data_IF_466929645746
#
_entry.id   IF_466929645746
#
_cell.length_a   1.000
_cell.length_b   1.000
_cell.length_c   1.000
_cell.angle_alpha   90.00
_cell.angle_beta   90.00
_cell.angle_gamma   90.00
#
_symmetry.space_group_name_H-M   'P 1'
#
loop_
_entity.id
_entity.type
_entity.pdbx_description
1 polymer ?
#
# COMPACT_ATOMS: atom_id res chain seq x y z
N UNK A 1 11.96 7.62 -16.09
CA UNK A 1 11.64 7.50 -14.76
C UNK A 1 11.90 6.65 -14.53
N UNK A 2 11.72 6.23 -12.90
CA UNK A 2 11.66 5.22 -12.04
C UNK A 2 10.03 4.94 -11.25
N UNK A 3 9.43 4.11 -11.76
CA UNK A 3 7.94 3.67 -10.98
C UNK A 3 7.76 2.52 -10.35
N UNK A 4 7.47 2.79 -9.31
CA UNK A 4 7.56 1.82 -8.23
C UNK A 4 6.10 0.77 -7.94
N UNK A 5 5.02 0.38 -8.53
CA UNK A 5 3.99 0.19 -7.95
C UNK A 5 3.96 -0.95 -7.06
N UNK A 6 3.48 -0.79 -5.77
CA UNK A 6 3.11 -1.20 -4.38
C UNK A 6 1.60 -1.80 -4.24
N UNK A 7 1.49 -3.04 -4.37
CA UNK A 7 0.03 -3.76 -4.34
C UNK A 7 0.24 -4.82 -3.20
N UNK A 8 -1.20 -5.05 -3.33
CA UNK A 8 -1.77 -6.43 -2.73
C UNK A 8 -0.90 -7.31 -3.63
N UNK A 9 -0.48 -7.48 -4.46
CA UNK A 9 -0.52 -8.43 -6.01
C UNK A 9 0.43 -9.77 -5.38
N UNK A 10 0.56 -9.74 -4.29
CA UNK A 10 1.68 -10.81 -3.83
C UNK A 10 0.48 -12.54 -3.06
N UNK A 11 -1.29 -11.63 -3.23
CA UNK A 11 -1.90 -12.87 -2.65
C UNK A 11 -2.62 -12.76 -4.09
N UNK A 12 -3.38 -13.84 -4.06
CA UNK A 12 -4.23 -14.82 -4.96
C UNK A 12 -5.49 -14.06 -5.14
N UNK A 13 -5.85 -12.99 -5.38
CA UNK A 13 -6.88 -12.00 -5.72
C UNK A 13 -7.15 -11.04 -6.82
N UNK A 14 -7.69 -11.70 -8.27
CA UNK A 14 -7.92 -11.16 -9.15
C UNK A 14 -8.08 -9.37 -9.35
N UNK A 15 -8.81 -8.88 -8.67
CA UNK A 15 -9.02 -7.48 -8.68
C UNK A 15 -7.34 -6.68 -8.53
N UNK A 16 -6.45 -7.38 -7.13
CA UNK A 16 -5.11 -7.13 -6.86
C UNK A 16 -4.22 -7.16 -7.69
N UNK A 17 -4.20 -8.27 -8.13
CA UNK A 17 -3.34 -8.57 -9.35
C UNK A 17 -3.12 -7.76 -10.80
N UNK A 18 -4.45 -6.90 -11.06
CA UNK A 18 -4.97 -6.64 -12.51
C UNK A 18 -4.35 -5.14 -12.14
N UNK A 19 -4.00 -4.17 -10.76
CA UNK A 19 -3.72 -3.06 -11.05
C UNK A 19 -2.30 -2.76 -11.56
N UNK A 20 -1.68 -3.12 -11.09
CA UNK A 20 0.17 -3.25 -11.63
C UNK A 20 0.17 -3.08 -13.10
N UNK A 21 -1.10 -4.57 -13.73
CA UNK A 21 -1.00 -4.72 -15.04
C UNK A 21 -1.04 -3.46 -15.96
N UNK A 22 -2.29 -2.93 -15.41
CA UNK A 22 -2.85 -1.93 -15.83
C UNK A 22 -2.15 -0.36 -16.07
N UNK A 23 -1.69 -0.30 -15.08
CA UNK A 23 -0.67 0.88 -15.05
C UNK A 23 0.67 0.59 -15.96
N UNK A 24 1.31 -0.49 -15.71
CA UNK A 24 2.42 -0.54 -16.85
C UNK A 24 1.80 -0.52 -17.56
N UNK A 25 0.69 -1.15 -18.46
CA UNK A 25 0.12 -1.18 -19.70
C UNK A 25 -0.14 0.48 -20.38
N UNK A 26 -0.88 0.97 -19.67
CA UNK A 26 -1.11 2.64 -19.56
C UNK A 26 0.30 3.63 -19.78
N UNK A 27 1.28 2.97 -18.80
CA UNK A 27 2.90 3.62 -18.87
C UNK A 27 3.49 3.40 -20.31
N UNK A 28 3.19 2.48 -20.79
CA UNK A 28 4.17 1.58 -21.76
C UNK A 28 3.05 2.44 -23.60
N UNK A 29 1.75 3.34 -23.69
CA UNK A 29 1.53 4.07 -24.40
C UNK A 29 1.71 5.31 -24.18
N UNK A 30 2.80 5.82 -23.51
CA UNK A 30 3.07 6.99 -22.66
C UNK A 30 4.55 7.13 -23.74
N UNK A 31 5.02 8.50 -24.50
CA UNK A 31 6.30 8.78 -24.74
C UNK A 31 6.93 9.00 -24.00
N UNK A 32 7.58 8.55 -22.61
CA UNK A 32 8.43 8.65 -21.87
C UNK A 32 8.80 7.19 -21.47
N UNK A 33 10.36 7.03 -21.50
CA UNK A 33 10.69 6.50 -20.94
C UNK A 33 10.86 6.40 -19.75
N UNK A 34 10.52 4.61 -19.05
CA UNK A 34 10.20 4.78 -17.51
C UNK A 34 11.16 2.96 -17.46
N UNK A 35 11.18 2.62 -16.39
CA UNK A 35 11.52 1.46 -15.63
C UNK A 35 10.26 0.95 -14.48
N UNK A 36 9.53 0.43 -14.86
CA UNK A 36 8.42 -0.48 -14.12
C UNK A 36 9.20 -1.61 -13.38
N UNK A 37 8.40 -1.25 -11.97
CA UNK A 37 9.23 -2.54 -10.48
C UNK A 37 7.68 -2.74 -9.92
N UNK A 38 7.84 -3.71 -9.89
CA UNK A 38 5.96 -4.09 -9.35
C UNK A 38 6.43 -4.87 -7.79
N UNK A 39 6.03 -4.39 -7.06
CA UNK A 39 6.05 -4.53 -5.34
C UNK A 39 5.35 -5.33 -4.66
N UNK A 40 4.95 -6.30 -3.92
CA UNK A 40 4.24 -6.68 -2.91
C UNK A 40 4.73 -6.74 -1.68
N UNK A 41 3.75 -6.99 -0.39
CA UNK A 41 4.06 -7.13 0.88
C UNK A 41 5.42 -8.20 0.78
N UNK A 42 5.26 -9.41 0.37
CA UNK A 42 6.27 -10.46 -0.23
C UNK A 42 7.08 -10.50 -1.47
N UNK A 43 8.46 -11.12 -1.45
CA UNK A 43 8.05 -11.09 -2.98
C UNK A 43 7.45 -12.95 -3.61
N UNK A 44 6.96 -12.78 -4.94
CA UNK A 44 5.77 -13.75 -4.86
C UNK A 44 5.79 -13.80 -6.62
N UNK A 45 5.57 -14.85 -7.05
CA UNK A 45 5.41 -14.63 -8.79
C UNK A 45 4.00 -15.97 -8.66
N UNK A 46 3.37 -15.36 -9.35
CA UNK A 46 1.90 -15.84 -9.70
C UNK A 46 1.64 -15.72 -11.27
N UNK A 47 2.61 -15.29 -11.79
CA UNK A 47 3.13 -15.36 -13.15
C UNK A 47 1.91 -16.75 -14.19
N UNK A 48 1.83 -17.40 -13.60
CA UNK A 48 0.82 -18.60 -13.92
C UNK A 48 -0.68 -18.16 -13.89
N UNK A 49 -0.96 -17.51 -13.00
CA UNK A 49 -2.59 -17.04 -12.91
C UNK A 49 -2.54 -14.94 -13.32
N UNK A 50 -1.35 -14.74 -14.70
CA UNK A 50 -1.41 -13.58 -15.48
C UNK A 50 -0.61 -12.42 -14.46
N UNK A 51 -0.19 -12.70 -13.70
CA UNK A 51 0.33 -11.81 -12.63
C UNK A 51 1.67 -10.86 -13.07
N UNK A 52 2.31 -9.46 -12.81
CA UNK A 52 3.33 -9.43 -12.71
C UNK A 52 3.99 -10.16 -11.64
N UNK A 53 5.62 -10.51 -11.62
CA UNK A 53 5.46 -11.05 -10.18
C UNK A 53 6.41 -9.87 -9.93
N UNK A 54 6.64 -9.93 -7.92
CA UNK A 54 6.68 -8.75 -7.28
C UNK A 54 7.94 -9.53 -6.21
N UNK A 55 8.53 -7.92 -6.30
CA UNK A 55 9.77 -8.19 -5.38
C UNK A 55 9.24 -7.69 -3.82
N UNK A 56 9.59 -7.74 -2.91
CA UNK A 56 9.37 -7.29 -1.35
C UNK A 56 8.97 -6.35 -1.64
N UNK A 57 8.27 -5.29 -0.04
CA UNK A 57 8.58 -4.48 0.23
C UNK A 57 9.92 -3.78 1.12
N UNK A 58 10.81 -5.06 1.44
CA UNK A 58 11.82 -5.22 1.99
C UNK A 58 13.16 -4.05 0.99
N UNK A 59 12.69 -5.39 -0.30
CA UNK A 59 13.78 -4.61 -1.69
C UNK A 59 12.77 -3.56 -2.06
N UNK A 60 11.30 -2.76 -2.01
CA UNK A 60 11.85 -1.28 -2.36
C UNK A 60 12.46 -0.84 -1.12
N UNK A 61 12.16 -1.28 -0.04
CA UNK A 61 12.86 -0.05 0.95
C UNK A 61 14.71 -0.04 1.06
N UNK A 62 15.45 -1.10 0.35
CA UNK A 62 16.93 -1.46 0.07
C UNK A 62 17.06 -1.05 -0.91
N UNK A 63 16.38 -1.36 -2.02
CA UNK A 63 16.35 -1.03 -3.99
C UNK A 63 16.77 1.04 -3.37
N UNK A 64 15.70 1.60 -3.21
CA UNK A 64 15.96 2.71 -3.41
C UNK A 64 16.42 3.43 -2.19
N UNK A 65 17.73 3.22 -1.42
CA UNK A 65 17.72 4.00 -0.72
C UNK A 65 18.52 5.39 -1.17
N UNK A 66 18.48 5.80 -2.41
CA UNK A 66 18.65 7.41 -3.35
C UNK A 66 17.22 7.74 -3.84
N UNK A 67 16.63 7.52 -3.22
CA UNK A 67 14.81 7.94 -3.80
C UNK A 67 15.60 9.58 -4.67
N UNK A 68 15.98 9.13 -5.97
CA UNK A 68 15.74 10.33 -7.07
C UNK A 68 15.09 11.16 -7.05
N UNK A 69 14.96 12.66 -7.32
CA UNK A 69 13.59 12.88 -7.83
C UNK A 69 12.65 12.61 -9.04
N UNK A 70 13.11 11.78 -9.96
CA UNK A 70 12.80 10.98 -10.86
C UNK A 70 12.32 9.84 -10.52
N UNK A 71 12.16 9.25 -9.01
CA UNK A 71 11.46 8.39 -8.39
C UNK A 71 9.87 8.60 -7.84
N UNK A 72 8.58 7.73 -8.83
CA UNK A 72 7.63 7.59 -8.11
C UNK A 72 7.25 6.34 -7.61
N UNK A 73 6.10 6.54 -6.51
CA UNK A 73 5.47 5.18 -6.27
C UNK A 73 4.26 4.89 -6.10
N UNK A 74 3.78 4.47 -6.75
CA UNK A 74 2.63 4.18 -6.60
C UNK A 74 1.96 2.95 -5.88
N UNK A 75 0.82 3.58 -4.93
CA UNK A 75 0.13 2.47 -4.26
C UNK A 75 -1.12 1.93 -5.01
N UNK A 76 -1.13 0.64 -5.80
CA UNK A 76 -1.85 0.15 -7.02
C UNK A 76 -2.86 -0.24 -6.20
N UNK A 77 -3.91 0.10 -6.05
CA UNK A 77 -6.19 -0.16 -6.38
C UNK A 77 -5.69 -1.02 -4.83
N UNK A 78 -6.90 -1.33 -4.92
CA UNK A 78 -7.65 -2.43 -3.81
C UNK A 78 -7.87 -2.25 -2.94
N UNK A 79 -8.07 -2.79 -1.39
CA UNK A 79 -8.68 -2.26 -0.09
C UNK A 79 -7.31 -2.76 0.63
N UNK A 80 -6.51 -0.78 0.71
CA UNK A 80 -5.30 -1.37 0.96
C UNK A 80 -4.94 -0.26 2.43
N UNK A 81 -5.92 1.28 2.49
CA UNK A 81 -5.66 1.45 3.83
C UNK A 81 -6.58 1.01 5.02
N UNK A 82 -6.21 0.93 6.05
CA UNK A 82 -6.58 0.43 7.18
C UNK A 82 -6.60 -0.86 7.98
N UNK A 83 -5.62 -1.68 7.10
CA UNK A 83 -5.24 -2.80 7.60
C UNK A 83 -4.05 -2.63 8.40
N UNK A 84 -4.04 -3.38 9.65
CA UNK A 84 -2.59 -3.32 10.45
C UNK A 84 -1.67 -4.50 9.81
N UNK A 85 -0.41 -4.10 9.91
CA UNK A 85 0.49 -5.29 9.67
C UNK A 85 0.23 -6.83 10.22
N UNK A 86 -0.84 -7.24 11.18
CA UNK A 86 -0.93 -8.57 11.44
C UNK A 86 -2.25 -9.42 10.00
N UNK A 87 -3.10 -8.22 10.34
CA UNK A 87 -4.28 -8.34 9.42
C UNK A 87 -3.68 -8.61 7.67
N UNK A 88 -2.29 -8.61 7.22
CA UNK A 88 -2.09 -8.43 5.74
C UNK A 88 -0.91 -9.75 6.00
N UNK A 89 -0.19 -9.95 7.16
CA UNK A 89 0.60 -11.07 7.14
C UNK A 89 -0.36 -12.39 7.48
N UNK A 90 -1.59 -12.34 8.09
CA UNK A 90 -2.42 -13.39 7.57
C UNK A 90 -2.72 -14.07 6.52
N UNK A 91 -2.90 -13.36 5.34
CA UNK A 91 -2.72 -13.99 4.06
C UNK A 91 -1.65 -14.47 3.78
N UNK A 92 -0.03 -14.01 3.68
CA UNK A 92 1.15 -14.39 3.49
C UNK A 92 1.19 -15.67 4.11
N UNK A 93 0.97 -15.65 5.65
CA UNK A 93 1.58 -16.74 6.26
C UNK A 93 0.69 -17.29 6.94
N UNK A 94 0.59 -18.80 7.09
CA UNK A 94 -0.38 -19.68 7.79
C UNK A 94 -0.14 -19.66 9.51
N UNK A 95 1.15 -19.76 9.89
CA UNK A 95 1.31 -19.23 11.10
C UNK A 95 0.76 -18.05 11.57
N UNK A 96 0.86 -16.93 11.06
CA UNK A 96 0.00 -15.59 11.13
C UNK A 96 -1.77 -15.54 10.84
N UNK A 97 -1.84 -16.33 9.93
CA UNK A 97 -3.56 -16.95 10.10
C UNK A 97 -3.73 -17.63 10.91
N UNK A 98 -3.31 -18.58 11.33
CA UNK A 98 -3.25 -19.50 12.81
C UNK A 98 -3.72 -18.44 13.99
N UNK A 99 -3.20 -17.76 14.22
CA UNK A 99 -3.11 -16.22 15.19
C UNK A 99 -3.71 -15.63 15.16
N UNK A 100 -4.18 -15.01 13.78
CA UNK A 100 -5.58 -14.26 13.76
C UNK A 100 -6.78 -14.81 14.17
N UNK A 101 -6.93 -16.01 13.61
CA UNK A 101 -7.82 -16.73 14.07
C UNK A 101 -8.65 -17.08 15.58
N UNK A 102 -7.38 -16.90 15.98
CA UNK A 102 -7.53 -17.35 18.05
C UNK A 102 -7.64 -15.87 18.30
N UNK A 103 -8.61 -15.24 18.68
CA UNK A 103 -9.19 -14.40 19.89
C UNK A 103 -7.95 -13.86 20.70
N UNK A 104 -7.88 -14.73 21.22
CA UNK A 104 -6.83 -14.24 22.55
C UNK A 104 -5.41 -13.66 21.83
N UNK A 105 -4.88 -14.61 21.14
CA UNK A 105 -4.00 -14.16 20.56
C UNK A 105 -3.46 -12.91 19.52
N UNK A 106 -4.73 -13.08 18.28
CA UNK A 106 -4.92 -11.49 17.89
C UNK A 106 -5.17 -10.39 18.79
N UNK A 107 -5.68 -10.29 19.58
CA UNK A 107 -5.75 -9.76 20.85
C UNK A 107 -4.65 -9.25 21.23
N UNK A 108 -4.22 -10.16 22.22
CA UNK A 108 -2.72 -9.43 22.76
C UNK A 108 -1.57 -9.15 21.54
N UNK A 109 -1.82 -9.73 20.32
CA UNK A 109 -0.48 -8.81 19.75
C UNK A 109 -1.12 -7.45 19.36
N UNK A 110 -2.31 -7.01 19.13
CA UNK A 110 -2.64 -6.31 18.67
C UNK A 110 -2.80 -4.97 19.57
N UNK A 111 -3.12 -5.24 21.14
CA UNK A 111 -2.62 -4.61 22.03
C UNK A 111 -1.02 -4.21 22.64
N UNK A 112 -0.48 -5.18 22.15
CA UNK A 112 1.21 -5.22 22.63
C UNK A 112 1.95 -4.28 21.17
N UNK A 113 1.14 -4.39 20.52
CA UNK A 113 1.61 -3.56 18.85
C UNK A 113 2.94 -4.39 18.47
N UNK A 114 3.18 -6.17 18.74
CA UNK A 114 4.04 -6.60 18.61
C UNK A 114 4.41 -6.62 16.93
N UNK A 115 3.62 -6.45 16.46
CA UNK A 115 4.12 -6.71 14.52
C UNK A 115 4.21 -5.35 14.09
N UNK A 116 3.87 -4.20 15.08
CA UNK A 116 4.35 -2.81 15.09
C UNK A 116 6.02 -2.43 15.12
N UNK A 117 6.04 -3.33 16.41
CA UNK A 117 7.09 -3.31 16.77
C UNK A 117 8.71 -4.25 16.39
N UNK A 118 7.98 -5.36 15.83
CA UNK A 118 9.44 -5.93 15.89
C UNK A 118 9.41 -6.23 13.84
N UNK A 119 8.68 -6.08 12.92
CA UNK A 119 8.96 -6.03 12.05
C UNK A 119 10.07 -4.46 11.48
N UNK A 120 11.51 -5.08 11.40
CA UNK A 120 12.23 -3.90 10.70
C UNK A 120 11.87 -2.81 9.65
N UNK A 121 10.71 -3.30 9.31
CA UNK A 121 9.82 -2.79 7.82
C UNK A 121 9.20 -1.26 8.23
N UNK A 122 8.35 -1.98 9.60
CA UNK A 122 7.79 -0.86 10.13
C UNK A 122 8.62 0.58 10.92
N UNK A 123 9.74 1.12 10.74
CA UNK A 123 10.52 1.87 10.66
C UNK A 123 10.31 2.93 9.37
N UNK A 124 9.69 2.21 8.64
CA UNK A 124 9.55 2.79 6.97
C UNK A 124 8.29 2.89 6.83
N UNK A 125 6.95 2.61 7.66
CA UNK A 125 5.94 2.39 6.85
C UNK A 125 5.32 1.99 7.91
N UNK A 126 4.37 3.15 8.76
CA UNK A 126 2.91 2.25 10.37
C UNK A 126 2.59 1.39 9.88
N UNK A 127 1.81 1.34 8.68
CA UNK A 127 0.71 0.14 8.02
C UNK A 127 1.08 -0.15 6.57
N UNK A 128 0.80 -1.51 6.11
CA UNK A 128 1.71 -1.99 5.31
C UNK A 128 1.34 -1.35 3.90
N UNK A 129 0.47 -0.19 3.58
CA UNK A 129 0.58 0.61 2.15
C UNK A 129 0.56 2.20 2.71
N UNK A 130 0.78 2.52 3.86
CA UNK A 130 1.19 3.74 4.49
C UNK A 130 2.38 3.96 4.53
N UNK A 131 3.68 4.84 3.23
CA UNK A 131 4.56 4.76 3.43
C UNK A 131 5.37 6.09 4.14
N UNK A 132 4.94 6.27 5.44
CA UNK A 132 4.49 7.17 6.38
C UNK A 132 6.24 7.38 7.27
N UNK A 133 6.89 6.49 7.17
CA UNK A 133 8.73 6.59 7.66
C UNK A 133 9.57 7.98 7.01
N UNK A 134 10.39 8.14 7.56
CA UNK A 134 11.37 9.58 7.10
C UNK A 134 11.79 9.02 5.62
N UNK A 135 12.32 7.52 4.93
CA UNK A 135 12.71 7.70 3.80
C UNK A 135 12.19 7.82 2.35
N UNK A 136 10.90 8.30 2.94
CA UNK A 136 9.94 8.29 1.25
C UNK A 136 9.71 9.28 1.47
N UNK A 137 9.47 10.09 0.48
CA UNK A 137 9.40 11.72 -0.17
C UNK A 137 7.69 11.96 -0.31
N UNK A 138 7.27 12.62 0.43
CA UNK A 138 5.60 12.58 0.47
C UNK A 138 4.72 12.77 -1.24
N UNK A 139 5.81 13.68 -1.95
CA UNK A 139 6.00 14.44 -2.97
C UNK A 139 5.90 13.16 -4.21
N UNK A 140 6.29 11.95 -3.97
CA UNK A 140 6.80 11.07 -4.92
C UNK A 140 5.37 10.02 -4.45
N UNK A 141 4.93 9.79 -3.34
CA UNK A 141 3.98 8.84 -3.36
C UNK A 141 2.58 9.50 -3.93
N UNK A 142 1.65 8.55 -5.01
CA UNK A 142 0.61 8.33 -5.68
C UNK A 142 -0.12 7.31 -5.22
N UNK A 143 -1.80 7.32 -4.88
CA UNK A 143 -2.53 6.59 -4.28
C UNK A 143 -3.69 6.67 -5.44
N UNK A 144 -3.56 5.32 -6.29
CA UNK A 144 -4.34 4.84 -7.81
C UNK A 144 -5.39 3.91 -7.08
N UNK A 145 -6.81 4.30 -7.22
CA UNK A 145 -8.15 3.91 -7.38
C UNK A 145 -7.98 3.05 -5.82
N UNK A 146 -7.71 3.56 -5.00
CA UNK A 146 -7.16 2.93 -3.58
C UNK A 146 -9.33 2.29 -2.92
N UNK A 147 -9.33 1.42 -2.10
CA UNK A 147 -10.14 1.54 -0.89
C UNK A 147 -9.92 1.38 -0.23
N UNK A 148 -10.74 2.18 1.15
CA UNK A 148 -10.08 3.26 2.30
C UNK A 148 -10.72 2.79 3.23
N UNK A 149 -11.81 2.05 3.10
CA UNK A 149 -13.82 2.07 4.44
C UNK A 149 -12.55 1.88 5.81
N UNK A 150 -11.48 1.44 5.69
CA UNK A 150 -10.27 1.22 6.92
C UNK A 150 -9.86 2.58 7.66
N UNK A 151 -9.70 3.55 6.48
CA UNK A 151 -9.22 4.81 6.73
C UNK A 151 -9.55 5.50 8.09
N UNK A 152 -11.45 5.39 8.13
CA UNK A 152 -12.23 5.71 9.32
C UNK A 152 -11.59 6.28 10.49
N UNK A 153 -11.55 5.35 11.05
CA UNK A 153 -10.93 5.12 12.74
C UNK A 153 -9.60 5.68 12.31
N UNK A 154 -8.33 5.19 11.39
CA UNK A 154 -7.20 5.78 11.49
C UNK A 154 -7.02 7.57 11.60
N UNK A 155 -8.09 8.07 10.30
CA UNK A 155 -7.65 9.56 10.47
C UNK A 155 -8.71 10.25 12.02
N UNK A 156 -9.65 9.83 11.97
CA UNK A 156 -10.20 10.10 13.41
C UNK A 156 -9.68 10.23 14.41
N UNK A 157 -8.49 9.38 14.40
CA UNK A 157 -7.88 9.38 16.08
C UNK A 157 -5.97 9.66 15.93
N UNK A 158 -6.02 10.22 14.57
CA UNK A 158 -4.50 10.71 14.41
C UNK A 158 -4.56 11.68 13.41
N UNK A 159 -3.83 12.94 13.88
CA UNK A 159 -3.70 13.98 12.74
C UNK A 159 -2.38 14.08 12.11
N UNK A 160 -1.61 12.74 12.31
CA UNK A 160 -0.46 12.78 11.62
C UNK A 160 -0.55 12.08 10.32
N UNK A 161 -1.56 11.48 10.27
CA UNK A 161 -2.10 10.85 9.01
C UNK A 161 -2.95 11.48 8.35
N UNK A 162 -3.71 12.30 8.85
CA UNK A 162 -4.26 13.71 7.99
C UNK A 162 -3.17 14.73 6.99
N UNK A 163 -2.25 14.87 7.93
CA UNK A 163 -1.26 15.52 7.54
C UNK A 163 -0.35 15.13 6.33
N UNK A 164 -0.18 13.60 6.96
CA UNK A 164 0.87 12.57 5.16
C UNK A 164 -0.76 12.49 4.36
N UNK A 165 -1.41 12.61 4.06
CA UNK A 165 -2.49 12.09 3.04
C UNK A 165 -2.69 13.95 2.34
N UNK A 166 -2.26 14.93 2.95
CA UNK A 166 -2.68 16.04 1.96
C UNK A 166 -0.90 16.63 2.13
N UNK A 167 -0.13 15.89 2.10
CA UNK A 167 1.26 15.57 1.50
C UNK A 167 1.80 14.82 0.56
N UNK A 168 1.06 14.04 0.15
CA UNK A 168 1.09 13.30 -0.67
C UNK A 168 0.88 13.82 -2.15
N UNK A 169 1.51 13.47 -3.58
CA UNK A 169 1.69 13.66 -4.39
C UNK A 169 0.03 13.57 -5.61
N UNK A 170 -0.48 12.84 -4.81
CA UNK A 170 -1.99 12.17 -5.83
C UNK A 170 -2.69 11.14 -4.61
N UNK A 171 -3.62 11.55 -4.63
CA UNK A 171 -4.68 10.33 -4.17
C UNK A 171 -6.08 10.46 -4.41
N UNK A 172 -6.65 9.13 -5.23
CA UNK A 172 -7.35 9.29 -5.84
C UNK A 172 -8.33 7.54 -5.00
N UNK A 173 -9.76 7.67 -4.63
CA UNK A 173 -9.92 6.45 -4.71
C UNK A 173 -11.42 6.20 -5.14
N UNK A 174 -11.33 4.92 -5.14
CA UNK A 174 -12.58 3.82 -6.27
C UNK A 174 -14.16 4.37 -5.90
N UNK A 175 -14.32 4.38 -4.16
CA UNK A 175 -16.02 4.13 -4.38
C UNK A 175 -16.49 5.69 -3.29
N UNK A 176 -17.26 5.71 -3.47
CA UNK A 176 -17.87 7.08 -2.55
C UNK A 176 -17.56 7.10 -1.11
N UNK A 177 -17.92 5.64 -0.64
CA UNK A 177 -17.87 5.62 1.09
C UNK A 177 -16.14 5.83 1.65
N UNK A 178 -15.27 5.84 0.80
CA UNK A 178 -13.83 5.77 1.16
C UNK A 178 -13.84 7.49 0.44
N UNK A 179 -14.50 8.23 -0.29
CA UNK A 179 -14.24 9.40 -0.80
C UNK A 179 -14.96 10.06 0.52
N UNK A 180 -16.05 10.05 1.02
CA UNK A 180 -16.81 10.47 2.30
C UNK A 180 -15.80 10.66 3.36
N UNK A 181 -15.16 9.46 3.72
CA UNK A 181 -14.24 9.61 4.92
C UNK A 181 -12.88 10.37 4.95
N UNK A 182 -12.48 10.58 3.40
CA UNK A 182 -11.56 11.76 3.02
C UNK A 182 -11.87 13.22 3.29
N UNK A 183 -12.95 13.26 2.88
CA UNK A 183 -13.39 14.50 2.55
C UNK A 183 -14.37 15.26 3.93
N UNK A 184 -14.28 14.09 4.97
CA UNK A 184 -14.44 14.69 6.17
C UNK A 184 -13.47 14.83 7.20
N UNK A 185 -12.00 14.94 6.62
CA UNK A 185 -10.94 15.23 7.34
C UNK A 185 -10.22 16.69 5.89
N UNK A 186 -11.05 17.46 5.26
CA UNK A 186 -10.71 18.29 4.48
C UNK A 186 -9.55 17.67 3.18
N UNK A 187 -9.36 16.87 3.38
CA UNK A 187 -7.84 15.74 2.43
C UNK A 187 -8.49 15.64 0.80
N UNK A 188 -7.45 16.22 0.01
CA UNK A 188 -7.69 16.76 -1.54
C UNK A 188 -7.74 15.34 -2.37
N UNK A 189 -8.86 15.04 -2.99
CA UNK A 189 -9.12 13.22 -3.79
C UNK A 189 -9.36 13.50 -4.85
N UNK A 190 -9.00 12.43 -5.47
CA UNK A 190 -9.88 12.32 -7.20
C UNK A 190 -11.26 10.85 -6.41
N UNK A 191 -12.28 10.87 -7.51
CA UNK A 191 -13.56 9.44 -7.37
C UNK A 191 -13.05 9.20 -8.75
N UNK A 192 -12.25 7.92 -8.87
CA UNK A 192 -11.67 7.12 -9.73
C UNK A 192 -11.81 5.54 -9.46
N UNK A 193 -13.16 5.20 -10.40
CA UNK A 193 -13.95 4.32 -10.13
C UNK A 193 -13.18 3.22 -11.04
N UNK A 194 -12.95 1.71 -9.87
CA UNK A 194 -12.43 0.90 -10.67
C UNK A 194 -13.43 0.38 -11.99
#
# INVERSE_FOLDING_TARGET
>A
MNINALAASDRNNYGDLLFPILIKKILENSDKDFNFTNYGIIKSDLSDFGALPTLSFNELVKNNVNFTDDTIIIIAGGEVIGGGWLNIYRFINSFWNRIYHNKYLRFLINKSKILEKYSKITKYSSRPFILDGNKFKRRQIMYNAIGAQGAKELLANNKEYIKYFNEIAYLSVRDISSKQIFEAHDISLSLVPD
#
